data_IF_687532510048
#
_entry.id   IF_687532510048
#
_cell.length_a   1.000
_cell.length_b   1.000
_cell.length_c   1.000
_cell.angle_alpha   90.00
_cell.angle_beta   90.00
_cell.angle_gamma   90.00
#
_symmetry.space_group_name_H-M   'P 1'
#
loop_
_entity.id
_entity.type
_entity.pdbx_description
1 polymer ?
#
# COMPACT_ATOMS: atom_id res chain seq x y z
N UNK A 1 -33.21 -39.03 -23.86
CA UNK A 1 -34.29 -38.26 -22.83
C UNK A 1 -33.81 -38.32 -21.52
N UNK A 2 -32.72 -37.63 -21.61
CA UNK A 2 -31.78 -37.30 -19.86
C UNK A 2 -32.07 -36.22 -19.18
N UNK A 3 -32.89 -36.19 -18.16
CA UNK A 3 -33.83 -35.71 -17.29
C UNK A 3 -32.39 -34.89 -16.70
N UNK A 4 -31.86 -33.59 -16.74
CA UNK A 4 -30.79 -33.10 -16.19
C UNK A 4 -31.66 -32.02 -15.04
N UNK A 5 -32.15 -32.66 -13.99
CA UNK A 5 -32.91 -31.80 -12.85
C UNK A 5 -31.53 -30.75 -12.56
N UNK A 6 -32.28 -29.62 -11.80
CA UNK A 6 -31.09 -28.51 -11.37
C UNK A 6 -30.39 -28.68 -9.99
N UNK A 7 -31.06 -30.04 -9.12
CA UNK A 7 -30.51 -29.95 -8.13
C UNK A 7 -29.42 -30.51 -7.44
N UNK A 8 -28.48 -30.22 -8.47
CA UNK A 8 -27.29 -30.77 -8.01
C UNK A 8 -26.33 -29.71 -7.95
N UNK A 9 -26.43 -28.46 -8.36
CA UNK A 9 -26.11 -27.40 -7.84
C UNK A 9 -25.76 -26.48 -6.55
N UNK A 10 -27.04 -27.02 -6.06
CA UNK A 10 -27.47 -26.69 -4.16
C UNK A 10 -26.56 -27.61 -3.18
N UNK A 11 -26.52 -28.89 -3.90
CA UNK A 11 -25.94 -29.72 -2.42
C UNK A 11 -24.17 -29.65 -2.50
N UNK A 12 -23.38 -29.00 -4.25
CA UNK A 12 -21.84 -28.73 -3.74
C UNK A 12 -22.07 -27.34 -3.36
N UNK A 13 -22.40 -26.45 -3.21
CA UNK A 13 -22.42 -25.39 -2.40
C UNK A 13 -22.84 -25.49 -0.76
N UNK A 14 -23.70 -26.45 -0.77
CA UNK A 14 -24.13 -26.39 0.79
C UNK A 14 -22.63 -27.23 1.12
N UNK A 15 -22.08 -28.70 0.40
CA UNK A 15 -21.02 -28.91 0.54
C UNK A 15 -19.72 -28.16 1.22
N UNK A 16 -20.01 -26.84 0.27
CA UNK A 16 -18.23 -25.90 0.72
C UNK A 16 -18.73 -25.19 1.91
N UNK A 17 -20.59 -24.77 1.74
CA UNK A 17 -20.42 -23.94 3.38
C UNK A 17 -19.97 -24.93 4.85
N UNK A 18 -20.72 -25.89 4.42
CA UNK A 18 -20.26 -26.98 5.88
C UNK A 18 -18.65 -27.52 5.81
N UNK A 19 -17.69 -27.13 5.02
CA UNK A 19 -16.41 -27.32 4.71
C UNK A 19 -16.03 -26.02 5.83
N UNK A 20 -16.56 -24.99 5.44
CA UNK A 20 -15.98 -23.79 5.87
C UNK A 20 -16.81 -23.40 7.04
N UNK A 21 -16.93 -24.39 8.11
CA UNK A 21 -17.40 -24.01 9.56
C UNK A 21 -18.97 -23.44 9.63
N UNK A 22 -19.40 -22.42 8.86
CA UNK A 22 -20.56 -21.58 8.50
C UNK A 22 -21.41 -22.57 8.85
N UNK A 23 -22.77 -22.34 10.04
CA UNK A 23 -23.61 -22.72 10.36
C UNK A 23 -24.38 -23.83 10.27
N UNK A 24 -23.71 -25.00 10.58
CA UNK A 24 -24.25 -26.50 10.96
C UNK A 24 -25.60 -26.75 11.52
N UNK A 25 -26.33 -25.46 12.44
CA UNK A 25 -27.39 -25.35 12.80
C UNK A 25 -28.45 -25.03 11.64
N UNK A 26 -28.03 -23.99 11.03
CA UNK A 26 -28.79 -23.50 9.78
C UNK A 26 -29.36 -24.30 9.00
N UNK A 27 -28.36 -25.30 8.34
CA UNK A 27 -28.83 -26.00 7.22
C UNK A 27 -30.08 -26.93 7.17
N UNK A 28 -30.01 -27.45 8.58
CA UNK A 28 -31.03 -28.53 9.05
C UNK A 28 -32.84 -28.33 8.80
N UNK A 29 -32.42 -27.04 9.05
CA UNK A 29 -34.06 -26.07 9.44
C UNK A 29 -34.11 -25.60 7.55
N UNK A 30 -33.41 -25.84 6.57
CA UNK A 30 -34.27 -24.59 5.71
C UNK A 30 -34.33 -26.79 4.93
N UNK A 31 -33.87 -27.70 4.85
CA UNK A 31 -34.38 -29.04 4.20
C UNK A 31 -35.51 -29.34 4.32
N UNK A 32 -37.21 -28.75 4.74
CA UNK A 32 -38.14 -29.07 5.09
C UNK A 32 -39.04 -27.77 4.04
N UNK A 33 -38.04 -26.87 3.33
CA UNK A 33 -38.38 -26.01 2.73
C UNK A 33 -38.92 -26.64 1.53
N UNK A 34 -39.32 -25.89 0.16
CA UNK A 34 -39.96 -26.24 -1.05
C UNK A 34 -39.02 -25.52 -1.95
N UNK A 35 -38.70 -26.27 -2.78
CA UNK A 35 -37.27 -25.71 -3.31
C UNK A 35 -36.76 -24.85 -4.11
N UNK A 36 -38.52 -23.97 -4.40
CA UNK A 36 -38.25 -22.71 -5.03
C UNK A 36 -37.98 -21.49 -3.94
N UNK A 37 -38.53 -21.83 -2.37
CA UNK A 37 -38.03 -20.97 -1.46
C UNK A 37 -36.60 -21.29 -0.83
N UNK A 38 -35.92 -22.16 -1.21
CA UNK A 38 -34.46 -22.51 -1.27
C UNK A 38 -33.42 -21.56 -2.13
N UNK A 39 -34.22 -21.53 -3.43
CA UNK A 39 -34.03 -20.66 -4.78
C UNK A 39 -34.02 -18.60 -4.00
N UNK A 40 -34.94 -18.36 -3.11
CA UNK A 40 -34.88 -16.75 -3.06
C UNK A 40 -34.45 -16.90 -2.31
N UNK A 41 -33.80 -17.72 -0.91
CA UNK A 41 -33.17 -17.25 0.12
C UNK A 41 -31.51 -17.30 -0.59
N UNK A 42 -31.43 -18.25 -1.18
CA UNK A 42 -29.92 -18.65 -1.63
C UNK A 42 -29.32 -17.56 -2.58
N UNK A 43 -30.79 -16.96 -3.42
CA UNK A 43 -30.19 -15.59 -4.17
C UNK A 43 -30.12 -14.31 -3.33
N UNK A 44 -30.60 -14.59 -2.13
CA UNK A 44 -30.89 -13.18 -1.56
C UNK A 44 -29.27 -12.86 -0.55
N UNK A 45 -29.10 -14.30 -0.12
CA UNK A 45 -27.64 -14.20 0.57
C UNK A 45 -26.69 -14.17 -0.24
N UNK A 46 -26.64 -14.81 -1.64
CA UNK A 46 -25.44 -14.22 -2.78
C UNK A 46 -25.39 -13.07 -3.17
N UNK A 47 -26.56 -12.76 -3.27
CA UNK A 47 -26.60 -10.87 -3.78
C UNK A 47 -26.60 -9.85 -2.33
N UNK A 48 -26.11 -10.05 -1.42
CA UNK A 48 -25.78 -9.76 -0.22
C UNK A 48 -24.49 -9.91 0.14
N UNK A 49 -24.04 -11.07 0.22
CA UNK A 49 -21.98 -11.65 -0.26
C UNK A 49 -21.81 -10.72 -0.76
N UNK A 50 -22.52 -11.06 -1.97
CA UNK A 50 -21.44 -10.24 -3.16
C UNK A 50 -21.47 -8.85 -2.99
N UNK A 51 -22.59 -8.13 -2.94
CA UNK A 51 -22.28 -6.37 -2.08
C UNK A 51 -21.64 -6.00 -1.00
N UNK A 52 -21.23 -6.95 -0.15
CA UNK A 52 -20.54 -6.57 0.80
C UNK A 52 -19.33 -7.00 0.46
N UNK A 53 -18.84 -7.95 -0.25
CA UNK A 53 -17.48 -8.42 -0.73
C UNK A 53 -17.32 -7.26 -2.02
N UNK A 54 -18.47 -6.75 -2.32
CA UNK A 54 -17.57 -5.58 -3.81
C UNK A 54 -16.67 -4.57 -3.32
N UNK A 55 -17.22 -3.73 -2.23
CA UNK A 55 -16.37 -2.71 -1.44
C UNK A 55 -14.89 -3.26 -1.36
N UNK A 56 -14.33 -4.67 -0.99
CA UNK A 56 -13.24 -5.36 -0.38
C UNK A 56 -12.81 -6.19 -1.48
N UNK A 57 -13.39 -6.26 -2.50
CA UNK A 57 -12.16 -6.43 -3.83
C UNK A 57 -12.03 -5.84 -4.79
N UNK A 58 -12.57 -4.30 -4.54
CA UNK A 58 -12.81 -3.42 -5.34
C UNK A 58 -10.92 -2.36 -4.39
N UNK A 59 -11.35 -2.10 -3.05
CA UNK A 59 -9.97 -1.98 -2.17
C UNK A 59 -8.75 -2.92 -2.71
N UNK A 60 -9.57 -4.30 -2.67
CA UNK A 60 -7.93 -5.28 -3.30
C UNK A 60 -7.86 -5.52 -4.38
N UNK A 61 -8.56 -4.89 -5.74
CA UNK A 61 -8.48 -5.01 -6.85
C UNK A 61 -7.44 -3.58 -7.28
N UNK A 62 -7.57 -2.75 -6.48
CA UNK A 62 -7.15 -1.15 -6.64
C UNK A 62 -5.41 -1.27 -6.01
N UNK A 63 -5.60 -1.81 -4.99
CA UNK A 63 -3.88 -2.21 -4.44
C UNK A 63 -3.17 -2.88 -5.30
N UNK A 64 -4.00 -4.02 -6.08
CA UNK A 64 -3.29 -5.06 -7.22
C UNK A 64 -2.69 -4.38 -8.36
N UNK A 65 -3.98 -3.72 -8.90
CA UNK A 65 -3.87 -2.79 -9.82
C UNK A 65 -2.98 -1.72 -9.51
N UNK A 66 -2.89 -1.07 -8.70
CA UNK A 66 -1.45 0.13 -8.38
C UNK A 66 -0.12 -0.87 -7.86
N UNK A 67 -0.18 -1.97 -7.84
CA UNK A 67 1.16 -2.79 -7.82
C UNK A 67 1.54 -3.37 -9.02
N UNK A 68 0.88 -3.51 -10.32
CA UNK A 68 1.16 -4.07 -11.80
C UNK A 68 1.46 -2.68 -12.17
N UNK A 69 0.65 -1.71 -11.67
CA UNK A 69 1.59 -0.12 -12.72
C UNK A 69 2.69 -0.26 -12.75
N UNK A 70 3.31 0.09 -13.70
CA UNK A 70 4.81 0.47 -13.96
C UNK A 70 4.94 1.51 -13.08
N UNK A 71 5.86 1.91 -12.46
CA UNK A 71 6.55 3.03 -11.91
C UNK A 71 6.80 3.91 -13.32
N UNK A 72 6.14 5.08 -12.94
CA UNK A 72 6.73 6.19 -14.13
C UNK A 72 7.89 6.16 -14.19
N UNK A 73 8.79 6.49 -15.67
CA UNK A 73 9.88 6.73 -15.28
C UNK A 73 10.73 8.06 -14.91
N UNK A 74 11.79 7.89 -14.04
CA UNK A 74 12.02 9.13 -13.54
C UNK A 74 11.75 10.43 -14.50
N UNK A 75 11.86 11.09 -13.52
CA UNK A 75 11.16 12.52 -13.72
C UNK A 75 12.34 13.40 -14.02
N UNK A 76 13.33 13.82 -15.14
CA UNK A 76 14.39 14.44 -15.52
C UNK A 76 14.80 16.36 -15.14
N UNK A 77 13.73 16.06 -14.65
CA UNK A 77 12.95 17.42 -14.10
C UNK A 77 14.82 18.11 -13.43
N UNK A 78 15.67 19.54 -13.63
CA UNK A 78 16.50 19.89 -12.85
C UNK A 78 16.31 19.65 -11.85
N UNK A 79 17.46 18.69 -10.58
CA UNK A 79 17.48 18.60 -8.97
C UNK A 79 17.72 19.94 -8.10
N UNK A 80 16.80 20.54 -7.58
CA UNK A 80 17.13 21.12 -6.92
C UNK A 80 18.40 20.52 -5.84
N UNK A 81 19.09 21.16 -4.93
CA UNK A 81 19.73 21.23 -3.74
C UNK A 81 19.09 21.12 -2.92
N UNK A 82 18.16 20.17 -2.19
CA UNK A 82 17.28 20.33 -1.03
C UNK A 82 16.63 18.70 -1.23
N UNK A 83 16.29 18.45 0.07
CA UNK A 83 15.85 17.44 0.65
C UNK A 83 14.37 17.57 1.00
N UNK A 84 13.39 16.23 0.37
CA UNK A 84 12.19 16.49 1.41
C UNK A 84 11.98 15.23 2.15
N UNK A 85 11.49 15.27 3.22
CA UNK A 85 11.49 14.13 4.72
C UNK A 85 9.88 13.74 4.64
N UNK A 86 9.74 12.91 5.25
CA UNK A 86 8.43 12.75 4.76
C UNK A 86 7.98 11.23 6.12
N UNK A 87 7.53 11.59 7.35
CA UNK A 87 7.34 11.01 8.22
C UNK A 87 5.68 11.56 8.95
N UNK A 88 4.91 10.55 9.24
CA UNK A 88 4.05 11.00 10.12
C UNK A 88 4.38 11.34 11.32
N UNK A 89 5.28 10.67 12.22
CA UNK A 89 5.58 11.10 13.32
C UNK A 89 5.81 12.41 13.53
N UNK A 90 6.11 13.63 14.17
CA UNK A 90 6.55 14.74 14.24
C UNK A 90 7.93 14.85 14.93
N UNK A 91 8.14 14.04 16.10
CA UNK A 91 9.16 14.14 16.39
C UNK A 91 10.55 13.26 15.67
N UNK A 92 10.06 12.19 14.83
CA UNK A 92 11.06 11.48 14.10
C UNK A 92 11.30 12.58 13.03
N UNK A 93 10.78 12.80 12.32
CA UNK A 93 10.76 14.48 11.07
C UNK A 93 11.43 14.94 11.57
N UNK A 94 11.15 15.92 12.83
CA UNK A 94 11.67 17.46 13.15
C UNK A 94 13.34 17.11 13.41
N UNK A 95 13.37 16.23 13.82
CA UNK A 95 14.62 15.23 13.74
C UNK A 95 15.74 15.12 13.19
N UNK A 96 15.21 14.12 12.30
CA UNK A 96 16.23 14.05 10.71
C UNK A 96 16.43 15.32 10.01
N UNK A 97 14.95 15.93 10.01
CA UNK A 97 15.62 17.42 9.23
C UNK A 97 16.21 18.44 9.83
N UNK A 98 16.04 18.35 10.92
CA UNK A 98 17.38 19.24 12.02
C UNK A 98 18.97 18.29 11.71
N UNK A 99 18.35 16.96 11.81
CA UNK A 99 20.00 16.58 11.65
C UNK A 99 20.60 16.92 10.16
N UNK A 100 19.94 16.66 9.30
CA UNK A 100 19.86 17.01 8.19
C UNK A 100 20.23 18.25 7.14
N UNK A 101 19.82 19.50 7.93
CA UNK A 101 20.18 20.46 7.82
C UNK A 101 21.15 20.87 8.01
N UNK A 102 21.71 20.73 9.43
CA UNK A 102 23.08 20.96 9.92
C UNK A 102 24.06 20.10 9.43
N UNK A 103 23.87 18.91 9.06
CA UNK A 103 24.99 18.52 8.28
C UNK A 103 25.31 18.40 7.36
N UNK A 104 24.59 18.91 6.02
CA UNK A 104 24.54 19.22 4.91
C UNK A 104 24.14 20.44 4.39
N UNK A 105 23.51 21.51 5.59
CA UNK A 105 23.79 22.78 5.56
C UNK A 105 22.67 23.84 4.00
N UNK A 106 21.99 22.08 3.67
CA UNK A 106 20.56 22.20 2.26
C UNK A 106 19.47 22.75 3.45
N UNK A 107 18.41 23.20 2.10
CA UNK A 107 17.10 23.73 1.99
C UNK A 107 16.43 21.94 2.86
N UNK A 108 15.89 21.46 4.07
CA UNK A 108 14.74 20.39 4.11
C UNK A 108 13.37 21.11 4.52
N UNK A 109 12.99 20.69 3.66
CA UNK A 109 10.89 20.23 3.33
C UNK A 109 10.61 19.21 4.13
N UNK A 110 9.51 19.49 4.72
CA UNK A 110 8.77 18.39 5.63
C UNK A 110 7.32 18.01 5.46
N UNK A 111 7.40 16.34 5.28
CA UNK A 111 5.52 16.52 5.11
C UNK A 111 5.15 15.69 6.33
N UNK A 112 4.19 15.85 6.07
CA UNK A 112 3.59 14.41 7.03
C UNK A 112 3.02 13.10 6.60
N UNK A 113 2.16 13.80 5.26
CA UNK A 113 1.70 12.44 4.26
C UNK A 113 2.55 12.77 3.12
N UNK A 114 1.46 11.35 2.50
CA UNK A 114 2.00 11.31 1.16
C UNK A 114 1.22 12.78 0.00
N UNK A 115 0.34 13.04 0.93
CA UNK A 115 -0.11 14.23 -0.25
C UNK A 115 0.69 15.72 -0.76
N UNK A 116 0.61 15.79 1.25
CA UNK A 116 1.72 16.82 1.33
C UNK A 116 2.96 16.79 0.61
N UNK A 117 3.68 15.60 0.51
CA UNK A 117 4.96 15.71 0.08
C UNK A 117 4.89 15.98 -1.62
N UNK A 118 3.79 15.42 -2.07
CA UNK A 118 3.43 15.37 -3.50
C UNK A 118 3.52 17.34 -3.48
N UNK A 119 2.76 17.33 -2.91
CA UNK A 119 2.23 19.13 -2.79
C UNK A 119 3.81 20.11 -2.84
N UNK A 120 4.47 19.60 -2.17
CA UNK A 120 5.62 19.81 -1.64
C UNK A 120 6.84 20.10 -2.93
N UNK A 121 7.04 18.58 -3.32
CA UNK A 121 7.86 18.15 -4.66
C UNK A 121 7.38 18.95 -5.77
N UNK A 122 5.80 19.37 -6.24
CA UNK A 122 5.94 20.10 -6.93
C UNK A 122 6.09 21.81 -7.15
N UNK A 123 6.48 21.97 -5.64
CA UNK A 123 7.10 23.76 -5.85
C UNK A 123 8.26 23.68 -5.51
N UNK A 124 8.68 22.74 -5.00
CA UNK A 124 10.39 22.49 -4.61
C UNK A 124 11.31 22.43 -5.39
N UNK A 125 10.53 21.11 -6.17
CA UNK A 125 11.41 19.95 -7.18
C UNK A 125 12.72 19.44 -6.34
N UNK A 126 12.54 19.16 -5.13
CA UNK A 126 13.18 18.20 -4.40
C UNK A 126 14.39 17.33 -4.79
N UNK A 127 15.63 17.76 -4.64
CA UNK A 127 16.64 16.70 -5.19
C UNK A 127 16.77 15.22 -4.75
N UNK A 128 16.27 14.91 -3.62
CA UNK A 128 16.37 13.79 -2.58
C UNK A 128 14.84 13.68 -2.05
N UNK A 129 14.26 12.84 -1.71
CA UNK A 129 13.26 12.23 -0.72
C UNK A 129 13.35 10.93 0.65
N UNK A 130 13.42 11.43 1.32
CA UNK A 130 12.79 10.43 2.27
C UNK A 130 11.77 10.40 2.84
N UNK A 131 11.09 9.15 2.73
CA UNK A 131 9.89 8.31 2.78
C UNK A 131 9.58 7.52 4.19
N UNK A 132 8.63 7.79 5.28
CA UNK A 132 8.49 6.61 5.85
C UNK A 132 7.71 5.67 5.33
N UNK A 133 7.79 4.48 5.09
CA UNK A 133 7.02 2.90 4.61
C UNK A 133 5.88 3.62 4.68
N UNK A 134 5.44 3.78 6.46
CA UNK A 134 4.10 3.75 6.41
C UNK A 134 3.40 4.94 6.68
N UNK A 135 2.41 5.52 6.18
CA UNK A 135 1.65 6.95 6.74
C UNK A 135 0.53 7.10 6.43
N UNK A 136 0.20 7.90 6.70
CA UNK A 136 -1.72 7.82 7.33
C UNK A 136 -2.83 7.30 6.49
N UNK A 137 -2.21 8.31 4.94
CA UNK A 137 -2.95 8.23 3.85
C UNK A 137 -2.77 7.08 2.43
N UNK A 138 -1.45 6.70 3.01
CA UNK A 138 -0.67 5.41 1.59
C UNK A 138 0.78 5.35 2.01
N UNK A 139 0.93 4.17 1.51
CA UNK A 139 2.09 3.60 1.60
C UNK A 139 3.56 4.40 1.12
N UNK A 140 4.50 4.62 1.69
CA UNK A 140 5.74 5.76 1.21
C UNK A 140 6.37 4.71 0.00
N UNK A 141 6.42 3.75 -0.25
CA UNK A 141 6.74 3.36 -1.83
C UNK A 141 6.01 4.12 -3.03
N UNK A 142 4.40 3.94 -2.56
CA UNK A 142 3.52 4.33 -3.97
C UNK A 142 3.65 6.01 -3.83
N UNK A 143 4.00 6.76 -3.07
CA UNK A 143 4.48 7.92 -2.65
C UNK A 143 5.83 8.18 -3.71
N UNK A 144 7.19 7.45 -3.14
CA UNK A 144 8.13 7.06 -4.16
C UNK A 144 7.70 7.33 -5.43
N UNK A 145 7.14 6.19 -5.45
CA UNK A 145 6.35 5.98 -7.02
C UNK A 145 6.56 6.69 -7.97
N UNK A 146 5.48 7.69 -7.65
CA UNK A 146 4.80 8.51 -7.57
C UNK A 146 5.67 9.90 -7.99
N UNK A 147 6.52 10.32 -7.35
CA UNK A 147 7.73 11.05 -7.30
C UNK A 147 8.59 10.74 -8.50
N UNK A 148 9.11 9.93 -8.64
CA UNK A 148 9.61 9.16 -9.66
C UNK A 148 11.09 8.98 -10.02
N UNK A 149 11.95 9.17 -8.80
CA UNK A 149 13.26 9.64 -8.20
C UNK A 149 14.27 8.06 -7.80
N UNK A 150 14.81 8.28 -8.67
CA UNK A 150 15.99 7.13 -8.33
C UNK A 150 17.54 7.76 -7.02
N UNK A 151 17.38 6.76 -6.14
CA UNK A 151 18.29 6.93 -4.89
C UNK A 151 17.44 7.97 -4.09
N UNK A 152 16.01 7.85 -4.13
CA UNK A 152 15.33 8.29 -2.63
C UNK A 152 15.33 6.95 -1.89
N UNK A 153 14.67 7.71 -0.29
CA UNK A 153 15.24 6.48 0.83
C UNK A 153 14.05 6.43 1.51
N UNK A 154 13.13 5.04 0.77
CA UNK A 154 12.94 4.79 2.10
C UNK A 154 12.68 3.93 3.64
N UNK A 155 12.18 4.48 4.61
CA UNK A 155 12.64 3.94 5.81
C UNK A 155 11.67 3.11 6.79
N UNK A 156 11.64 2.30 7.39
CA UNK A 156 10.82 1.68 8.49
C UNK A 156 11.29 1.73 9.83
N UNK A 157 10.35 1.54 10.71
CA UNK A 157 11.12 1.30 12.19
C UNK A 157 10.68 -0.13 12.83
N UNK A 158 9.34 -0.39 11.99
CA UNK A 158 8.73 -1.45 12.26
C UNK A 158 8.58 -2.56 11.24
N UNK A 159 9.19 -2.71 9.63
CA UNK A 159 9.33 -3.43 8.63
C UNK A 159 10.20 -4.43 9.06
N UNK A 160 10.00 -5.64 8.84
CA UNK A 160 10.93 -6.59 8.24
C UNK A 160 12.15 -6.53 7.13
N UNK A 161 13.24 -6.89 7.13
CA UNK A 161 13.89 -6.01 6.22
C UNK A 161 13.69 -6.49 4.98
N UNK A 162 13.62 -7.65 4.66
CA UNK A 162 12.84 -8.61 3.54
C UNK A 162 12.22 -7.65 2.97
N UNK A 163 10.56 -7.30 3.93
CA UNK A 163 10.05 -6.34 3.36
C UNK A 163 10.05 -5.20 2.90
N UNK A 164 11.05 -4.13 4.27
CA UNK A 164 11.61 -2.85 3.50
C UNK A 164 12.09 -2.78 2.08
N UNK A 165 13.40 -4.02 2.05
CA UNK A 165 13.79 -4.03 0.50
C UNK A 165 12.89 -4.32 -0.61
N UNK A 166 12.26 -5.22 -0.26
CA UNK A 166 11.39 -5.63 -1.36
C UNK A 166 10.19 -4.05 -2.40
N UNK A 167 10.31 -3.57 -0.94
CA UNK A 167 9.51 -2.33 -0.96
C UNK A 167 10.35 -1.34 -1.97
N UNK A 168 11.50 -1.10 -1.14
CA UNK A 168 12.40 -0.11 -1.91
C UNK A 168 12.81 -0.70 -3.26
N UNK A 169 12.64 -1.40 -3.57
CA UNK A 169 13.14 -2.28 -4.97
C UNK A 169 12.53 -1.78 -6.02
N UNK A 170 10.88 -1.61 -5.76
CA UNK A 170 9.77 -1.36 -6.55
C UNK A 170 9.89 -0.61 -6.77
N UNK A 171 9.64 0.90 -6.34
CA UNK A 171 10.38 2.67 -5.82
C UNK A 171 11.54 2.50 -6.31
N UNK A 172 12.42 2.08 -6.54
CA UNK A 172 13.57 2.33 -7.04
C UNK A 172 14.55 3.33 -5.97
N UNK A 173 14.17 2.70 -4.63
CA UNK A 173 14.40 3.32 -3.92
C UNK A 173 15.74 2.69 -2.80
N UNK A 174 16.39 3.65 -2.03
CA UNK A 174 17.61 2.81 -1.08
C UNK A 174 16.28 2.57 0.41
N UNK A 175 16.86 1.16 1.03
CA UNK A 175 16.34 0.84 2.05
C UNK A 175 16.76 1.32 3.10
N UNK A 176 16.01 1.87 3.89
CA UNK A 176 17.21 2.07 5.77
C UNK A 176 15.98 2.27 6.42
N UNK A 177 16.76 1.29 7.81
CA UNK A 177 15.81 1.26 8.95
C UNK A 177 16.37 2.40 9.61
N UNK A 178 15.02 2.52 10.37
CA UNK A 178 14.88 3.36 11.87
C UNK A 178 16.00 2.70 13.12
N UNK A 179 16.55 3.26 13.95
CA UNK A 179 17.23 4.34 13.63
C UNK A 179 17.91 4.93 12.50
N UNK A 180 17.81 5.88 12.03
CA UNK A 180 18.65 6.54 10.84
C UNK A 180 19.83 6.48 10.85
N UNK A 181 21.24 6.26 10.15
CA UNK A 181 22.77 6.13 10.94
C UNK A 181 22.76 7.80 10.27
N UNK A 182 23.39 8.87 11.00
CA UNK A 182 23.99 10.04 10.35
C UNK A 182 24.39 9.77 9.55
N UNK A 183 26.09 9.08 9.92
CA UNK A 183 27.09 8.69 8.90
C UNK A 183 26.39 8.66 7.01
N UNK A 184 25.70 7.18 7.73
CA UNK A 184 25.14 6.70 6.07
C UNK A 184 24.32 7.02 5.25
N UNK A 185 23.28 8.47 5.86
CA UNK A 185 22.33 8.89 5.42
C UNK A 185 22.74 10.39 4.85
N UNK A 186 23.74 11.21 5.23
CA UNK A 186 24.65 12.04 4.54
C UNK A 186 25.45 11.83 3.18
N UNK A 187 26.54 10.40 3.66
CA UNK A 187 27.03 9.84 2.12
C UNK A 187 26.12 9.53 1.44
N UNK A 188 25.01 8.64 1.70
CA UNK A 188 23.78 8.59 0.57
C UNK A 188 23.35 9.85 -0.33
N UNK A 189 23.18 10.73 0.60
CA UNK A 189 22.13 11.85 -0.09
C UNK A 189 22.98 13.04 -0.33
N UNK A 190 24.84 12.94 -0.44
CA UNK A 190 25.59 13.45 -1.03
C UNK A 190 26.19 13.10 -2.24
N UNK A 191 26.20 11.38 -2.42
CA UNK A 191 25.95 10.88 -3.82
C UNK A 191 25.01 11.53 -4.59
N UNK A 192 23.87 11.25 -4.25
CA UNK A 192 22.77 11.53 -4.89
C UNK A 192 22.37 12.66 -5.16
N UNK A 193 22.93 13.86 -4.31
CA UNK A 193 22.60 15.13 -5.05
C UNK A 193 23.96 15.66 -5.53
N UNK A 194 25.33 15.26 -5.55
CA UNK A 194 26.27 15.84 -6.27
C UNK A 194 26.30 15.35 -7.88
N UNK A 195 25.89 14.40 -8.41
CA UNK A 195 26.00 13.77 -9.72
C UNK A 195 25.08 15.26 -10.59
#
# INVERSE_FOLDING_TARGET
MSDHTPSSWWAVLLAEMTAAGIGGHAIESLSHLPGWVGGLIGGLVMGITLRLLDPLLRLHGERIARRLTPCPAPVTAPRSRSVLVVDDHEGCRHLLAAMLREAMGLPVYEARSGAEARGLMARHHCGAVLCDLILPDELGGDVLAAIGRKGDVLMSGVAEADALDAAAERCHAVAMRKPIDRARIVDHLTAALGG
#
